data_IF_176444756159
#
_entry.id   IF_176444756159
#
_cell.length_a   1.000
_cell.length_b   1.000
_cell.length_c   1.000
_cell.angle_alpha   90.00
_cell.angle_beta   90.00
_cell.angle_gamma   90.00
#
_symmetry.space_group_name_H-M   'P 1'
#
loop_
_entity.id
_entity.type
_entity.pdbx_description
1 polymer ?
#
# COMPACT_ATOMS: atom_id res chain seq x y z
N UNK A 1 -5.94 -21.98 7.77
CA UNK A 1 -6.52 -22.79 6.69
C UNK A 1 -7.68 -22.48 5.95
N UNK A 2 -7.80 -22.16 4.09
CA UNK A 2 -8.86 -21.87 3.94
C UNK A 2 -10.05 -22.65 4.50
N UNK A 3 -11.47 -22.01 3.99
CA UNK A 3 -12.65 -22.78 4.07
C UNK A 3 -12.10 -24.03 3.33
N UNK A 4 -12.00 -24.14 1.99
CA UNK A 4 -12.13 -25.47 1.27
C UNK A 4 -10.74 -26.72 1.72
N UNK A 5 -10.20 -26.21 2.56
CA UNK A 5 -9.10 -27.14 3.25
C UNK A 5 -9.63 -27.68 4.58
N UNK A 6 -10.73 -26.81 5.29
CA UNK A 6 -11.13 -27.31 6.57
C UNK A 6 -12.48 -28.14 6.44
N UNK A 7 -12.95 -27.70 4.82
CA UNK A 7 -14.31 -29.09 4.43
C UNK A 7 -13.29 -30.16 4.00
N UNK A 8 -11.89 -30.03 3.35
CA UNK A 8 -11.60 -31.37 3.21
C UNK A 8 -10.67 -31.87 3.90
N UNK A 9 -10.37 -31.69 5.25
CA UNK A 9 -9.82 -32.09 6.17
C UNK A 9 -10.77 -33.48 6.85
N UNK A 10 -10.20 -34.71 6.86
CA UNK A 10 -10.26 -35.69 7.41
C UNK A 10 -10.37 -36.11 8.87
N UNK A 11 -10.93 -37.23 9.32
CA UNK A 11 -10.60 -37.84 10.93
C UNK A 11 -11.01 -36.05 11.67
N UNK A 12 -12.23 -35.33 11.85
CA UNK A 12 -12.13 -34.38 12.26
C UNK A 12 -14.00 -34.33 12.23
N UNK A 13 -14.45 -34.09 13.64
CA UNK A 13 -16.08 -33.82 13.46
C UNK A 13 -16.44 -32.95 12.80
N UNK A 14 -17.76 -32.93 12.40
CA UNK A 14 -18.58 -31.77 11.82
C UNK A 14 -18.74 -30.33 12.76
N UNK A 15 -18.61 -30.30 13.89
CA UNK A 15 -18.59 -29.58 15.16
C UNK A 15 -17.04 -28.53 14.73
N UNK A 16 -16.10 -29.94 15.04
CA UNK A 16 -15.06 -29.20 14.32
C UNK A 16 -14.67 -28.30 13.64
N UNK A 17 -15.09 -29.02 12.42
CA UNK A 17 -15.10 -28.17 10.87
C UNK A 17 -15.81 -26.69 11.07
N UNK A 18 -17.16 -26.62 11.39
CA UNK A 18 -17.77 -25.63 11.77
C UNK A 18 -17.21 -24.88 12.68
N UNK A 19 -16.82 -24.81 13.75
CA UNK A 19 -15.68 -24.24 14.67
C UNK A 19 -14.74 -23.25 14.08
N UNK A 20 -13.91 -24.05 13.00
CA UNK A 20 -12.56 -23.54 12.17
C UNK A 20 -13.86 -22.45 10.77
N UNK A 21 -14.44 -22.83 10.84
CA UNK A 21 -15.07 -22.09 9.46
C UNK A 21 -15.56 -20.41 10.68
N UNK A 22 -16.35 -20.85 11.27
CA UNK A 22 -16.49 -19.44 12.40
C UNK A 22 -15.46 -18.17 12.59
N UNK A 23 -14.62 -19.66 13.03
CA UNK A 23 -13.05 -18.57 12.74
C UNK A 23 -12.68 -17.93 12.19
N UNK A 24 -13.19 -18.47 10.60
CA UNK A 24 -12.54 -17.77 9.42
C UNK A 24 -13.31 -16.63 9.28
N UNK A 25 -14.23 -16.21 9.64
CA UNK A 25 -15.41 -14.98 9.93
C UNK A 25 -16.68 -15.36 9.21
N UNK A 26 -17.15 -17.06 8.97
CA UNK A 26 -17.62 -17.17 7.88
C UNK A 26 -19.34 -17.14 9.19
N UNK A 27 -20.47 -16.31 8.80
CA UNK A 27 -21.77 -16.24 9.22
C UNK A 27 -22.23 -17.95 9.51
N UNK A 28 -23.14 -18.08 10.14
CA UNK A 28 -24.04 -19.34 10.56
C UNK A 28 -24.60 -19.92 8.96
N UNK A 29 -25.06 -18.81 8.66
CA UNK A 29 -26.00 -19.23 7.37
C UNK A 29 -24.86 -19.19 6.12
N UNK A 30 -23.61 -18.70 6.14
CA UNK A 30 -22.84 -19.40 5.18
C UNK A 30 -22.07 -21.29 5.51
N UNK A 31 -22.34 -21.05 6.85
CA UNK A 31 -21.31 -22.10 7.05
C UNK A 31 -22.38 -23.05 6.82
N UNK A 32 -23.44 -22.87 7.42
CA UNK A 32 -24.85 -24.18 7.38
C UNK A 32 -24.87 -24.92 5.89
N UNK A 33 -24.85 -23.71 4.98
CA UNK A 33 -24.88 -23.88 3.29
C UNK A 33 -23.26 -24.56 2.80
N UNK A 34 -22.11 -23.87 3.39
CA UNK A 34 -21.52 -24.90 3.25
C UNK A 34 -21.04 -26.44 3.44
N UNK A 35 -21.68 -26.44 4.78
CA UNK A 35 -21.37 -27.81 5.26
C UNK A 35 -22.50 -28.63 5.46
N UNK A 36 -23.61 -28.36 4.09
CA UNK A 36 -24.83 -28.80 3.85
C UNK A 36 -25.72 -29.75 5.37
N UNK A 37 -25.57 -28.73 6.44
CA UNK A 37 -26.26 -28.60 7.89
C UNK A 37 -27.64 -27.76 8.07
N UNK A 38 -28.84 -28.20 8.35
CA UNK A 38 -29.80 -26.89 8.74
C UNK A 38 -29.27 -25.98 9.80
N UNK A 39 -29.79 -24.54 9.72
CA UNK A 39 -29.40 -23.22 10.04
C UNK A 39 -29.37 -23.46 11.65
N UNK A 40 -30.60 -24.29 12.32
CA UNK A 40 -30.36 -24.54 13.81
C UNK A 40 -29.68 -24.84 14.13
N UNK A 41 -28.69 -25.93 13.43
CA UNK A 41 -27.55 -26.95 14.00
C UNK A 41 -26.44 -25.92 14.33
N UNK A 42 -26.23 -24.94 13.23
CA UNK A 42 -24.98 -24.04 12.65
C UNK A 42 -25.25 -22.75 13.90
N UNK A 43 -26.31 -22.37 14.38
CA UNK A 43 -27.27 -21.72 15.27
C UNK A 43 -26.40 -22.04 16.79
N UNK A 44 -27.04 -23.32 17.15
CA UNK A 44 -26.22 -24.47 18.24
C UNK A 44 -24.92 -24.33 18.49
N UNK A 45 -24.39 -25.48 17.39
CA UNK A 45 -22.71 -25.19 17.30
C UNK A 45 -22.22 -23.65 17.59
N UNK A 46 -22.34 -22.82 17.09
CA UNK A 46 -21.93 -21.37 16.97
C UNK A 46 -22.22 -21.23 18.13
N UNK A 47 -23.38 -20.88 19.41
CA UNK A 47 -23.79 -20.42 20.38
C UNK A 47 -22.80 -21.21 21.35
N UNK A 48 -22.50 -22.68 21.40
CA UNK A 48 -21.83 -23.43 22.46
C UNK A 48 -20.30 -23.12 22.27
N UNK A 49 -19.53 -22.56 20.91
CA UNK A 49 -18.57 -22.55 20.28
C UNK A 49 -17.81 -21.05 21.26
N UNK A 50 -18.96 -19.79 20.94
CA UNK A 50 -19.01 -18.61 21.08
C UNK A 50 -18.76 -18.56 22.76
N UNK A 51 -19.54 -19.38 23.39
CA UNK A 51 -19.49 -19.59 25.20
C UNK A 51 -18.24 -19.79 25.34
N UNK A 52 -17.65 -21.05 24.70
CA UNK A 52 -16.25 -21.79 25.14
C UNK A 52 -15.48 -20.41 24.47
N UNK A 53 -15.18 -20.29 23.85
CA UNK A 53 -13.93 -19.40 23.53
C UNK A 53 -14.46 -18.22 24.38
N UNK A 54 -15.11 -17.43 25.58
CA UNK A 54 -15.24 -16.72 25.79
C UNK A 54 -14.81 -16.88 27.40
N UNK A 55 -14.52 -18.25 27.69
CA UNK A 55 -14.71 -18.84 28.97
C UNK A 55 -12.84 -19.11 29.44
N UNK A 56 -12.18 -18.40 28.24
CA UNK A 56 -10.40 -18.37 28.41
C UNK A 56 -10.28 -16.78 28.60
N UNK A 57 -9.12 -16.47 29.91
CA UNK A 57 -9.09 -14.99 29.98
C UNK A 57 -8.36 -14.51 29.34
N UNK A 58 -8.97 -13.92 28.18
CA UNK A 58 -8.31 -13.31 26.74
C UNK A 58 -8.46 -11.85 27.51
N UNK A 59 -7.34 -11.48 27.58
CA UNK A 59 -7.63 -9.74 27.60
C UNK A 59 -8.46 -8.97 26.94
N UNK A 60 -9.40 -8.21 27.01
CA UNK A 60 -10.81 -8.07 25.98
C UNK A 60 -10.25 -7.55 24.58
N UNK A 61 -10.36 -8.91 24.13
CA UNK A 61 -10.47 -8.83 22.71
C UNK A 61 -11.94 -8.54 21.97
N UNK A 62 -12.27 -7.10 22.24
CA UNK A 62 -13.56 -6.95 21.49
C UNK A 62 -13.10 -7.50 19.93
N UNK A 63 -14.08 -8.04 18.80
CA UNK A 63 -13.68 -8.55 18.13
C UNK A 63 -13.45 -7.48 16.89
N UNK A 64 -11.87 -7.10 16.90
CA UNK A 64 -11.52 -5.75 16.16
C UNK A 64 -11.82 -6.19 14.35
N UNK A 65 -12.22 -7.49 14.35
CA UNK A 65 -12.37 -7.88 12.68
C UNK A 65 -14.04 -7.77 12.36
N UNK A 66 -14.76 -7.56 13.08
CA UNK A 66 -15.92 -6.93 12.07
C UNK A 66 -16.20 -5.03 12.67
N UNK A 67 -15.69 -5.08 13.69
CA UNK A 67 -15.75 -3.42 13.32
C UNK A 67 -15.46 -2.83 12.59
N UNK A 68 -15.91 -1.72 12.12
CA UNK A 68 -15.42 -1.00 10.51
C UNK A 68 -13.79 -0.34 11.17
N UNK A 69 -13.35 -0.28 10.19
CA UNK A 69 -11.39 0.28 10.18
C UNK A 69 -11.94 1.03 10.48
N UNK A 70 -11.71 1.70 11.41
CA UNK A 70 -11.04 3.59 11.72
C UNK A 70 -9.68 3.49 11.11
N UNK A 71 -8.90 4.46 10.46
CA UNK A 71 -7.67 5.08 10.59
C UNK A 71 -7.43 5.28 12.05
N UNK A 72 -6.27 5.11 12.72
CA UNK A 72 -5.19 5.61 13.15
C UNK A 72 -4.97 6.83 13.00
N UNK A 73 -4.35 8.10 14.31
CA UNK A 73 -3.86 8.96 13.33
C UNK A 73 -2.76 8.59 12.80
N UNK A 74 -2.33 9.51 11.70
CA UNK A 74 -1.03 9.42 11.12
C UNK A 74 0.05 9.81 11.66
N UNK A 75 0.76 9.12 11.43
CA UNK A 75 1.67 9.22 12.48
C UNK A 75 3.42 8.52 12.19
N UNK A 76 2.81 7.56 11.28
CA UNK A 76 4.03 6.96 10.84
C UNK A 76 4.96 8.17 9.75
N UNK A 77 6.31 7.46 9.97
CA UNK A 77 6.98 8.12 8.67
C UNK A 77 7.52 8.03 7.70
N UNK A 78 7.18 8.84 6.51
CA UNK A 78 7.39 8.66 5.32
C UNK A 78 8.44 9.30 4.24
N UNK A 79 8.35 9.48 3.28
CA UNK A 79 9.61 10.09 2.18
C UNK A 79 8.91 10.09 1.05
N UNK A 80 9.21 11.21 0.08
CA UNK A 80 8.42 11.10 -0.95
C UNK A 80 9.90 11.39 -2.15
N UNK A 81 9.85 10.91 -3.62
CA UNK A 81 10.39 11.07 -4.43
C UNK A 81 9.50 11.75 -5.73
N UNK A 82 9.64 12.71 -6.29
CA UNK A 82 8.79 14.05 -7.26
C UNK A 82 10.16 13.62 -8.15
N UNK A 83 9.43 13.25 -9.47
CA UNK A 83 10.26 13.36 -10.63
C UNK A 83 9.93 14.47 -11.72
N UNK A 84 10.20 15.16 -11.78
CA UNK A 84 9.87 16.58 -13.06
C UNK A 84 11.10 17.12 -13.66
N UNK A 85 11.10 17.95 -14.48
CA UNK A 85 11.30 18.58 -15.11
C UNK A 85 10.97 19.92 -15.61
N UNK A 86 12.20 20.97 -16.38
CA UNK A 86 11.73 22.04 -17.11
C UNK A 86 12.47 24.01 -16.09
N UNK A 87 12.79 22.98 -15.08
CA UNK A 87 13.05 23.99 -13.71
C UNK A 87 14.68 23.53 -13.79
N UNK A 88 15.29 24.35 -13.44
CA UNK A 88 16.85 24.73 -12.96
C UNK A 88 17.25 24.11 -11.67
N UNK A 89 18.05 23.53 -11.72
CA UNK A 89 17.98 23.17 -9.69
C UNK A 89 18.66 24.39 -8.84
N UNK A 90 19.27 25.42 -9.79
CA UNK A 90 19.51 26.70 -8.89
C UNK A 90 18.43 27.05 -8.28
N UNK A 91 17.26 27.48 -9.10
CA UNK A 91 15.92 28.30 -9.33
C UNK A 91 15.13 27.39 -8.43
N UNK A 92 14.81 26.10 -8.58
CA UNK A 92 14.03 25.14 -7.68
C UNK A 92 14.72 25.56 -6.20
N UNK A 93 16.28 25.20 -6.11
CA UNK A 93 16.54 25.43 -4.52
C UNK A 93 16.52 26.59 -4.14
N UNK A 94 16.86 27.62 -4.36
CA UNK A 94 16.38 29.07 -4.41
C UNK A 94 14.84 29.12 -3.49
N UNK A 95 14.21 28.22 -4.31
CA UNK A 95 12.62 28.09 -4.15
C UNK A 95 12.30 27.69 -2.48
N UNK A 96 12.81 26.36 -3.24
CA UNK A 96 12.85 25.12 -2.17
C UNK A 96 13.21 26.48 -0.11
N UNK A 97 14.11 27.07 -0.29
CA UNK A 97 14.85 27.60 0.94
C UNK A 97 14.03 28.86 0.86
N UNK A 98 13.03 29.78 -0.16
CA UNK A 98 12.28 30.79 0.34
C UNK A 98 11.15 30.53 0.91
N UNK A 99 10.70 29.19 0.63
CA UNK A 99 9.65 28.20 1.62
C UNK A 99 9.67 27.78 2.87
N UNK A 100 10.97 27.87 3.49
CA UNK A 100 11.73 27.76 4.72
C UNK A 100 12.18 26.54 4.52
N UNK A 101 12.53 25.47 3.88
CA UNK A 101 13.33 23.95 3.61
C UNK A 101 13.97 24.22 3.70
N UNK A 102 14.82 23.05 4.48
CA UNK A 102 16.46 23.23 4.25
C UNK A 102 16.75 22.28 2.96
N UNK A 103 17.25 22.96 1.78
CA UNK A 103 17.49 22.14 1.12
C UNK A 103 19.04 22.15 -0.07
N UNK A 104 19.40 20.98 -0.80
CA UNK A 104 20.72 21.12 -1.36
C UNK A 104 20.59 20.47 -3.05
N UNK A 105 21.38 21.01 -3.58
CA UNK A 105 22.05 19.95 -5.27
C UNK A 105 22.61 19.07 -4.70
N UNK A 106 22.17 17.71 -4.56
CA UNK A 106 22.96 16.60 -4.34
C UNK A 106 23.51 15.69 -5.57
N UNK A 107 23.15 15.92 -6.85
CA UNK A 107 24.00 15.33 -8.19
C UNK A 107 23.07 14.08 -8.27
N UNK A 108 24.17 12.49 -8.14
CA UNK A 108 23.63 11.68 -8.23
C UNK A 108 23.61 10.46 -7.04
N UNK A 109 22.24 10.41 -5.91
CA UNK A 109 23.14 9.89 -4.83
C UNK A 109 21.70 8.74 -4.48
N UNK A 110 21.81 8.20 -3.86
CA UNK A 110 20.77 7.44 -2.83
C UNK A 110 20.97 7.61 -1.39
N UNK A 111 21.92 8.39 -0.75
CA UNK A 111 22.02 8.68 1.02
C UNK A 111 20.42 9.25 1.38
N UNK A 112 20.34 8.36 2.54
CA UNK A 112 19.19 9.41 3.37
C UNK A 112 19.48 10.95 3.80
N UNK A 113 19.22 12.05 4.05
CA UNK A 113 19.42 13.02 4.19
C UNK A 113 18.47 13.81 5.34
N UNK A 114 18.78 14.50 6.09
CA UNK A 114 17.99 15.62 6.73
C UNK A 114 17.36 16.42 6.14
N UNK A 115 18.03 16.67 4.99
CA UNK A 115 17.81 17.91 4.11
C UNK A 115 16.49 17.47 2.76
N UNK A 116 15.74 18.35 2.16
CA UNK A 116 15.17 18.09 0.87
C UNK A 116 16.72 18.21 0.00
N UNK A 117 16.60 17.05 -0.99
CA UNK A 117 17.48 16.83 -1.92
C UNK A 117 16.71 16.71 -3.46
N UNK A 118 17.48 17.88 -4.49
CA UNK A 118 17.49 17.69 -5.61
C UNK A 118 18.44 16.74 -6.53
N UNK A 119 18.23 15.97 -7.08
CA UNK A 119 19.04 14.37 -7.74
C UNK A 119 18.72 14.61 -9.26
N UNK A 120 19.92 14.04 -9.43
CA UNK A 120 20.15 13.43 -11.07
C UNK A 120 19.02 12.36 -11.19
N UNK A 121 18.15 12.31 -12.17
CA UNK A 121 17.69 11.10 -12.64
C UNK A 121 17.56 10.77 -14.05
N UNK A 122 18.22 9.71 -14.69
CA UNK A 122 18.40 9.59 -16.32
C UNK A 122 17.04 9.08 -16.64
N UNK A 123 15.99 8.74 -15.97
CA UNK A 123 14.79 8.53 -16.62
C UNK A 123 13.94 9.22 -17.11
N UNK A 124 14.07 10.87 -16.61
CA UNK A 124 13.26 11.41 -16.77
C UNK A 124 13.89 12.23 -17.99
N UNK A 125 12.93 12.21 -19.01
CA UNK A 125 13.16 13.01 -20.17
C UNK A 125 12.12 14.20 -20.37
N UNK A 126 13.04 15.48 -20.74
CA UNK A 126 13.14 16.59 -20.54
C UNK A 126 13.86 17.88 -20.30
N UNK A 127 13.75 19.09 -20.54
CA UNK A 127 14.81 19.94 -20.11
C UNK A 127 14.91 19.84 -18.99
N UNK A 128 16.45 19.56 -18.34
CA UNK A 128 16.58 19.99 -16.75
C UNK A 128 15.61 19.03 -16.22
N UNK A 129 15.67 17.71 -16.52
CA UNK A 129 15.05 16.52 -15.33
C UNK A 129 15.84 16.13 -14.09
N UNK A 130 15.12 16.57 -13.20
CA UNK A 130 15.36 15.91 -11.95
C UNK A 130 14.49 15.47 -11.02
N UNK A 131 14.70 14.51 -9.86
CA UNK A 131 14.05 14.04 -8.92
C UNK A 131 14.07 14.86 -7.88
N UNK A 132 12.83 15.54 -7.04
CA UNK A 132 13.16 16.04 -5.63
C UNK A 132 13.02 14.70 -4.48
N UNK A 133 13.63 14.62 -3.44
CA UNK A 133 14.17 13.85 -2.56
C UNK A 133 13.67 14.63 -1.51
N UNK A 134 12.86 13.92 -0.39
CA UNK A 134 12.48 14.32 0.78
C UNK A 134 13.29 13.93 1.65
N UNK A 135 13.62 14.79 2.94
CA UNK A 135 14.30 14.46 4.15
C UNK A 135 13.24 12.95 4.94
N UNK A 136 13.37 12.59 5.73
CA UNK A 136 12.19 12.01 6.45
C UNK A 136 11.19 12.32 7.33
N UNK A 137 10.17 12.62 6.43
CA UNK A 137 8.82 13.24 6.84
C UNK A 137 8.19 12.39 8.12
N UNK A 138 6.67 13.09 8.84
CA UNK A 138 6.16 12.58 9.70
C UNK A 138 4.95 12.78 9.79
N UNK A 139 3.92 12.11 10.08
CA UNK A 139 2.70 12.64 10.04
C UNK A 139 2.04 14.04 9.53
N UNK A 140 1.39 14.92 9.91
CA UNK A 140 1.00 16.34 9.75
C UNK A 140 1.97 16.83 8.95
N UNK A 141 2.73 17.15 10.39
CA UNK A 141 4.14 18.13 10.09
C UNK A 141 4.88 17.76 8.79
N UNK A 142 5.06 16.66 7.94
CA UNK A 142 5.77 16.64 7.53
C UNK A 142 4.40 16.54 5.53
N UNK A 143 3.76 16.38 6.25
CA UNK A 143 2.20 16.69 5.05
C UNK A 143 2.28 18.57 4.59
N UNK A 144 2.52 19.24 6.16
CA UNK A 144 3.14 20.43 5.59
C UNK A 144 4.25 21.02 5.04
N UNK A 145 5.15 20.69 5.78
CA UNK A 145 6.67 20.14 4.44
C UNK A 145 6.48 19.78 3.31
N UNK A 146 5.80 18.83 2.53
CA UNK A 146 5.47 18.58 1.52
C UNK A 146 4.93 19.26 1.02
N UNK A 147 3.74 19.80 1.56
CA UNK A 147 2.74 21.02 0.84
C UNK A 147 3.98 22.37 0.35
N UNK A 148 4.92 22.75 1.21
CA UNK A 148 6.13 24.43 0.74
C UNK A 148 6.51 23.18 -0.44
N UNK A 149 7.03 22.26 -0.69
CA UNK A 149 7.72 21.81 -1.51
C UNK A 149 6.89 21.78 -2.77
N UNK A 150 5.79 21.15 -3.30
CA UNK A 150 5.14 21.32 -3.92
C UNK A 150 4.85 22.68 -4.41
N UNK A 151 4.86 23.52 -3.52
CA UNK A 151 4.37 25.22 -3.81
C UNK A 151 5.37 25.54 -4.05
N UNK A 152 6.66 25.12 -4.34
CA UNK A 152 8.12 25.80 -4.34
C UNK A 152 7.95 25.25 -6.32
N UNK A 153 8.21 23.94 -6.76
CA UNK A 153 7.46 22.91 -7.36
C UNK A 153 6.96 24.04 -8.54
N UNK A 154 5.52 24.05 -8.04
CA UNK A 154 4.56 24.95 -8.55
C UNK A 154 4.40 26.47 -8.86
N UNK A 155 5.58 27.16 -7.87
CA UNK A 155 6.12 28.44 -8.49
C UNK A 155 7.56 28.77 -9.30
N UNK A 156 8.43 27.28 -9.66
CA UNK A 156 9.18 27.38 -10.79
C UNK A 156 8.71 26.86 -11.98
N UNK A 157 7.44 26.35 -12.13
CA UNK A 157 6.95 25.86 -13.22
C UNK A 157 7.57 24.76 -13.38
N UNK A 158 7.40 23.43 -12.93
CA UNK A 158 8.15 22.45 -12.61
C UNK A 158 7.09 21.74 -13.59
N UNK A 159 7.04 20.78 -14.38
CA UNK A 159 6.52 19.63 -15.26
C UNK A 159 6.53 18.47 -15.77
N UNK A 160 5.76 18.00 -15.83
CA UNK A 160 5.63 16.51 -15.45
C UNK A 160 5.36 15.71 -17.08
N UNK A 161 5.90 14.32 -17.25
CA UNK A 161 5.16 13.95 -18.54
C UNK A 161 5.20 12.69 -18.26
N UNK A 162 4.75 11.66 -19.32
CA UNK A 162 4.93 10.25 -18.93
C UNK A 162 6.06 9.07 -18.51
N UNK A 163 7.50 10.28 -18.75
CA UNK A 163 8.63 9.55 -17.94
C UNK A 163 8.87 10.04 -16.49
N UNK A 164 7.81 10.38 -15.99
CA UNK A 164 7.72 11.10 -14.93
C UNK A 164 7.26 10.19 -13.48
N UNK A 165 7.52 9.98 -12.80
CA UNK A 165 6.80 9.01 -11.50
C UNK A 165 6.71 10.20 -10.29
N UNK A 166 5.75 8.82 -9.05
CA UNK A 166 6.12 9.61 -7.76
C UNK A 166 6.13 8.25 -6.73
N UNK A 167 7.27 8.54 -6.50
CA UNK A 167 7.46 7.27 -5.12
C UNK A 167 7.14 7.95 -3.65
N UNK A 168 6.90 7.06 -3.24
CA UNK A 168 6.30 7.25 -1.76
C UNK A 168 7.01 5.88 -0.64
N UNK A 169 7.94 6.17 0.29
CA UNK A 169 8.92 5.42 1.04
C UNK A 169 7.65 5.51 2.12
N UNK A 170 7.68 4.23 3.24
CA UNK A 170 7.44 4.04 4.31
C UNK A 170 7.91 4.10 5.45
N UNK A 171 8.42 4.15 6.38
CA UNK A 171 9.25 3.21 7.69
C UNK A 171 8.40 1.96 8.20
N UNK A 172 9.79 1.60 8.03
CA UNK A 172 9.13 -0.60 8.16
C UNK A 172 9.78 -1.22 9.07
N UNK A 173 10.99 -0.26 9.49
CA UNK A 173 11.81 -1.44 10.74
C UNK A 173 10.99 -1.81 11.62
N UNK A 174 9.80 -1.21 12.07
CA UNK A 174 9.00 -1.74 13.31
C UNK A 174 7.79 -2.61 12.73
N UNK A 175 7.74 -3.22 11.53
CA UNK A 175 6.99 -3.75 10.89
C UNK A 175 7.26 -5.59 11.02
N UNK A 176 6.80 -6.39 11.80
CA UNK A 176 6.98 -7.76 11.78
C UNK A 176 6.47 -8.45 10.55
N UNK A 177 7.01 -9.36 10.09
CA UNK A 177 6.87 -9.95 8.60
C UNK A 177 5.71 -10.50 8.63
N UNK A 178 5.11 -11.04 9.49
CA UNK A 178 3.55 -10.95 9.45
C UNK A 178 2.83 -9.76 8.52
N UNK A 179 3.58 -8.87 9.29
CA UNK A 179 2.46 -7.26 8.55
C UNK A 179 2.93 -6.90 7.37
N UNK A 180 4.47 -7.35 6.94
CA UNK A 180 4.79 -7.09 5.65
C UNK A 180 4.32 -7.55 4.62
N UNK A 181 3.95 -9.19 5.17
CA UNK A 181 3.47 -10.20 4.23
C UNK A 181 2.01 -9.83 4.37
N UNK A 182 1.38 -8.83 4.73
CA UNK A 182 -0.37 -8.89 4.59
C UNK A 182 -0.31 -7.29 3.85
N UNK A 183 0.50 -6.68 3.94
CA UNK A 183 1.13 -5.32 2.75
C UNK A 183 1.24 -5.51 1.30
N UNK A 184 2.05 -6.27 1.15
CA UNK A 184 2.66 -7.10 0.05
C UNK A 184 1.26 -7.85 -0.32
N UNK A 185 0.38 -8.86 -0.11
CA UNK A 185 -0.28 -9.82 -0.49
C UNK A 185 -1.87 -8.93 -0.47
N UNK A 186 -2.17 -7.26 0.35
CA UNK A 186 -3.18 -6.60 0.22
C UNK A 186 -3.07 -5.85 -1.13
N UNK A 187 -1.73 -5.54 -1.58
CA UNK A 187 -1.74 -4.84 -2.59
C UNK A 187 -1.95 -5.48 -3.99
N UNK A 188 -0.77 -6.40 -3.97
CA UNK A 188 -1.40 -7.67 -4.69
C UNK A 188 -2.20 -7.58 -5.52
N UNK A 189 -3.40 -7.95 -4.64
CA UNK A 189 -5.13 -8.36 -4.60
C UNK A 189 -5.35 -7.14 -4.96
N UNK A 190 -5.34 -5.87 -4.59
CA UNK A 190 -5.90 -4.43 -4.85
C UNK A 190 -5.40 -3.69 -6.04
N UNK A 191 -3.82 -4.28 -6.64
CA UNK A 191 -3.29 -3.84 -7.67
C UNK A 191 -4.45 -3.68 -9.21
N UNK A 192 -5.11 -4.63 -9.69
CA UNK A 192 -6.24 -4.45 -10.53
C UNK A 192 -7.09 -2.93 -9.92
N UNK A 193 -7.62 -2.79 -9.23
CA UNK A 193 -8.69 -1.73 -8.55
C UNK A 193 -7.64 -0.32 -8.51
N UNK A 194 -6.20 -0.72 -7.58
CA UNK A 194 -5.42 0.42 -7.62
C UNK A 194 -4.74 1.00 -9.05
N UNK A 195 -4.90 0.06 -10.41
CA UNK A 195 -4.77 0.46 -11.33
C UNK A 195 -5.77 1.71 -12.52
N UNK A 196 -7.11 1.87 -11.49
CA UNK A 196 -8.35 2.27 -12.15
C UNK A 196 -7.86 3.65 -11.72
N UNK A 197 -6.93 4.23 -10.78
CA UNK A 197 -6.96 5.02 -10.23
C UNK A 197 -5.93 5.75 -10.97
N UNK A 198 -4.96 5.10 -11.67
CA UNK A 198 -3.92 5.69 -12.60
C UNK A 198 -4.14 5.78 -14.17
N UNK A 199 -3.34 6.82 -14.42
CA UNK A 199 -3.11 7.46 -16.02
C UNK A 199 -2.76 5.89 -17.10
N UNK A 200 -3.07 5.36 -17.89
CA UNK A 200 -3.02 4.20 -18.98
C UNK A 200 -1.22 3.66 -19.08
N UNK A 201 -0.68 4.65 -18.89
CA UNK A 201 0.64 4.35 -18.73
C UNK A 201 1.93 3.75 -17.38
N UNK A 202 0.88 3.69 -16.22
CA UNK A 202 0.49 3.58 -15.00
C UNK A 202 0.20 2.20 -14.65
N UNK A 203 -0.63 1.53 -15.74
CA UNK A 203 -1.41 0.75 -15.38
C UNK A 203 -0.49 -0.76 -15.61
N UNK A 204 -0.86 -1.88 -15.35
CA UNK A 204 -0.50 -3.26 -15.40
C UNK A 204 0.83 -3.47 -15.42
N UNK A 205 1.71 -3.90 -16.30
CA UNK A 205 2.74 -3.85 -16.61
C UNK A 205 3.19 -2.64 -18.27
N UNK A 206 2.70 -1.70 -18.13
CA UNK A 206 2.86 -0.50 -19.27
C UNK A 206 4.22 0.13 -18.81
N UNK A 207 4.48 -0.02 -17.74
CA UNK A 207 5.90 0.80 -17.65
C UNK A 207 6.72 -0.15 -16.54
N UNK A 208 8.38 -0.36 -17.53
CA UNK A 208 9.44 -0.96 -16.86
C UNK A 208 10.03 -0.66 -16.15
N UNK A 209 9.55 0.63 -15.02
CA UNK A 209 9.72 0.94 -13.80
C UNK A 209 8.75 0.91 -12.95
N UNK A 210 7.68 0.08 -13.14
CA UNK A 210 6.48 0.36 -11.87
C UNK A 210 5.84 -1.22 -12.34
N UNK A 211 6.70 -2.59 -12.26
CA UNK A 211 6.26 -3.78 -12.58
C UNK A 211 5.04 -4.08 -11.99
N UNK A 212 3.98 -4.93 -12.04
CA UNK A 212 2.97 -5.30 -10.99
C UNK A 212 3.59 -6.12 -10.50
N UNK A 213 2.90 -6.70 -9.40
CA UNK A 213 3.42 -7.96 -8.32
C UNK A 213 3.34 -9.54 -8.91
N UNK A 214 2.50 -9.60 -9.89
CA UNK A 214 1.64 -10.95 -10.45
C UNK A 214 3.05 -11.66 -11.19
N UNK A 215 3.44 -10.41 -12.07
CA UNK A 215 5.42 -11.70 -12.87
C UNK A 215 5.32 -12.37 -13.15
N UNK A 216 3.57 -12.30 -13.75
CA UNK A 216 3.59 -13.84 -14.92
C UNK A 216 3.19 -14.58 -13.99
N UNK A 217 3.09 -14.48 -12.73
CA UNK A 217 2.31 -15.80 -12.17
C UNK A 217 0.79 -15.13 -12.09
N UNK A 218 -0.24 -16.78 -11.51
CA UNK A 218 -0.96 -16.66 -10.90
C UNK A 218 -1.35 -15.81 -9.85
N UNK A 219 -2.68 -15.57 -9.34
CA UNK A 219 -3.01 -14.80 -8.29
C UNK A 219 -2.63 -15.66 -7.33
N UNK A 220 -3.21 -16.81 -7.17
CA UNK A 220 -3.21 -17.95 -6.28
C UNK A 220 -1.70 -17.99 -5.93
N UNK A 221 -0.83 -18.51 -7.29
CA UNK A 221 0.76 -18.78 -6.86
C UNK A 221 1.00 -17.84 -6.32
N UNK A 222 1.53 -16.42 -6.64
CA UNK A 222 2.09 -15.31 -6.62
C UNK A 222 1.47 -14.78 -4.55
N UNK A 223 0.04 -14.95 -4.02
CA UNK A 223 -0.35 -14.87 -2.95
C UNK A 223 0.32 -16.18 -2.35
N UNK A 224 0.15 -17.23 -2.61
CA UNK A 224 0.84 -18.45 -2.18
C UNK A 224 2.34 -18.40 -1.76
N UNK A 225 3.02 -17.55 -2.30
CA UNK A 225 4.56 -16.79 -2.58
C UNK A 225 4.97 -16.05 -1.18
N UNK A 226 3.77 -15.16 -1.22
CA UNK A 226 4.03 -14.05 -0.19
C UNK A 226 3.58 -14.82 1.10
N UNK A 227 2.74 -15.10 1.10
CA UNK A 227 2.44 -15.87 2.73
C UNK A 227 3.55 -16.92 3.23
N UNK A 228 3.66 -17.85 2.28
CA UNK A 228 5.18 -18.66 2.59
C UNK A 228 6.52 -17.51 3.02
N UNK A 229 6.44 -16.69 3.13
CA UNK A 229 7.77 -16.00 3.51
C UNK A 229 8.01 -15.99 4.82
N UNK A 230 9.45 -16.28 5.45
CA UNK A 230 9.04 -15.89 6.74
C UNK A 230 10.40 -14.56 7.39
N UNK A 231 10.98 -14.55 6.01
CA UNK A 231 12.35 -13.27 6.13
C UNK A 231 11.72 -12.16 5.20
N UNK A 232 12.35 -11.21 5.57
CA UNK A 232 12.07 -9.83 4.78
C UNK A 232 12.71 -10.11 3.23
N UNK A 233 14.02 -11.26 3.19
CA UNK A 233 14.67 -11.34 1.96
C UNK A 233 13.56 -11.97 0.85
N UNK A 234 13.50 -13.54 1.92
CA UNK A 234 12.05 -14.02 1.01
C UNK A 234 10.93 -13.62 0.43
N UNK A 235 10.52 -12.74 1.10
CA UNK A 235 9.07 -11.82 0.81
C UNK A 235 9.60 -10.59 -0.18
N UNK A 236 10.90 -10.50 -0.12
CA UNK A 236 11.72 -9.78 -1.35
C UNK A 236 11.35 -10.31 -2.62
N UNK A 237 11.81 -11.52 -2.46
CA UNK A 237 12.29 -12.26 -3.67
C UNK A 237 10.51 -12.88 -4.19
N UNK A 238 9.81 -12.88 -3.12
CA UNK A 238 8.59 -13.20 -3.52
C UNK A 238 7.84 -12.43 -4.33
N UNK A 239 7.94 -11.21 -3.98
CA UNK A 239 7.36 -9.58 -4.45
C UNK A 239 7.78 -9.45 -6.07
N UNK A 240 8.84 -8.76 -5.91
CA UNK A 240 9.84 -8.27 -6.72
C UNK A 240 10.77 -9.41 -7.69
N UNK A 241 11.36 -10.60 -7.47
CA UNK A 241 12.25 -11.51 -8.15
C UNK A 241 13.84 -11.16 -7.48
N UNK A 242 14.26 -11.60 -8.62
CA UNK A 242 15.97 -11.60 -8.28
C UNK A 242 16.66 -10.52 -9.34
N UNK A 243 17.54 -10.13 -9.00
CA UNK A 243 18.38 -9.24 -10.14
C UNK A 243 18.35 -7.76 -10.28
N UNK A 244 19.13 -6.95 -10.67
CA UNK A 244 19.10 -5.82 -10.93
C UNK A 244 17.41 -4.83 -11.08
N UNK A 245 16.83 -5.74 -11.89
CA UNK A 245 15.56 -5.54 -12.13
C UNK A 245 14.61 -5.34 -11.13
N UNK A 246 14.65 -6.21 -9.86
CA UNK A 246 14.16 -6.33 -8.67
C UNK A 246 13.12 -5.32 -8.34
N UNK A 247 14.20 -4.33 -8.13
CA UNK A 247 13.57 -2.89 -7.54
C UNK A 247 12.53 -2.09 -8.43
N UNK A 248 12.25 -2.43 -9.84
CA UNK A 248 11.13 -1.82 -10.86
C UNK A 248 9.44 -2.18 -10.76
N UNK A 249 8.96 -2.37 -9.31
CA UNK A 249 8.03 -2.89 -9.07
C UNK A 249 7.05 -1.92 -8.40
N UNK A 250 5.99 -2.25 -8.46
CA UNK A 250 4.98 -1.06 -8.14
C UNK A 250 5.17 -1.07 -6.31
N UNK A 251 5.05 -2.25 -5.35
CA UNK A 251 5.67 -2.14 -4.80
C UNK A 251 7.19 -2.28 -4.49
N UNK A 252 8.03 -1.80 -3.78
CA UNK A 252 9.48 -2.39 -4.26
C UNK A 252 9.97 -2.74 -2.40
N UNK A 253 10.34 -3.96 -2.00
CA UNK A 253 11.02 -4.29 -0.95
C UNK A 253 12.44 -4.44 -0.86
N UNK A 254 13.02 -3.89 -2.05
CA UNK A 254 14.12 -4.03 -1.95
C UNK A 254 15.18 -2.71 -1.66
N UNK A 255 14.03 -1.19 -1.36
CA UNK A 255 13.99 -0.25 -0.52
C UNK A 255 14.38 -0.68 1.17
N UNK A 256 14.02 -1.56 1.59
CA UNK A 256 13.45 -2.20 3.26
C UNK A 256 15.63 -2.21 3.62
N UNK A 257 16.22 -3.39 2.40
CA UNK A 257 17.29 -3.41 3.10
C UNK A 257 18.46 -2.18 2.91
N UNK A 258 17.61 -0.99 1.84
CA UNK A 258 18.70 0.24 2.20
C UNK A 258 18.08 1.26 2.81
N UNK A 259 16.92 1.31 3.20
CA UNK A 259 16.65 2.14 3.63
C UNK A 259 15.90 1.88 5.23
N UNK A 260 15.42 1.00 5.29
CA UNK A 260 14.02 0.21 6.18
C UNK A 260 12.45 0.42 6.06
N UNK A 261 12.50 0.60 4.64
CA UNK A 261 11.21 1.28 4.00
C UNK A 261 10.66 0.27 3.25
N UNK A 262 9.07 0.13 2.74
CA UNK A 262 8.19 -0.24 1.60
C UNK A 262 8.12 1.20 0.75
N UNK A 263 8.83 0.93 -0.18
CA UNK A 263 8.58 1.89 -1.31
C UNK A 263 7.31 1.47 -2.05
N UNK A 264 6.63 2.43 -2.41
CA UNK A 264 5.54 2.66 -3.20
C UNK A 264 5.92 3.36 -4.84
N UNK A 265 5.93 2.59 -5.75
CA UNK A 265 6.03 3.42 -7.20
C UNK A 265 4.94 3.60 -8.22
N UNK A 266 3.64 3.34 -7.92
CA UNK A 266 3.05 3.28 -8.83
C UNK A 266 2.07 4.50 -9.53
N UNK A 267 2.24 5.32 -8.90
CA UNK A 267 1.56 6.67 -8.99
C UNK A 267 2.28 7.45 -10.11
N UNK A 268 2.24 8.50 -11.10
CA UNK A 268 2.24 9.18 -11.80
C UNK A 268 2.88 10.15 -11.38
N UNK A 269 3.87 10.53 -12.21
CA UNK A 269 4.61 11.84 -12.05
C UNK A 269 3.88 13.19 -11.48
N UNK A 270 3.64 13.64 -10.60
CA UNK A 270 2.58 15.08 -10.20
C UNK A 270 3.33 15.93 -9.29
N UNK A 271 2.90 16.89 -9.67
CA UNK A 271 3.57 18.30 -8.62
C UNK A 271 2.64 18.98 -8.00
N UNK A 272 1.22 18.10 -7.76
CA UNK A 272 0.06 18.86 -7.27
C UNK A 272 0.02 18.40 -6.06
N UNK A 273 0.09 18.87 -4.91
CA UNK A 273 -0.04 18.26 -3.47
C UNK A 273 -1.08 17.91 -2.74
N UNK A 274 -2.19 18.02 -3.16
CA UNK A 274 -3.49 17.35 -3.33
C UNK A 274 -3.58 15.54 -3.73
N UNK A 275 -3.40 15.69 -4.87
CA UNK A 275 -2.50 14.08 -5.52
C UNK A 275 -1.50 13.26 -4.30
N UNK A 276 -0.78 14.19 -4.16
CA UNK A 276 0.22 12.95 -3.73
C UNK A 276 -0.37 13.43 -1.63
N UNK A 277 -0.93 13.95 -1.39
CA UNK A 277 -1.30 13.60 0.20
C UNK A 277 -2.51 12.94 0.01
N UNK A 278 -3.47 12.44 -0.26
CA UNK A 278 -4.06 11.61 -0.44
C UNK A 278 -3.73 10.18 -0.77
N UNK A 279 -2.57 10.13 -1.85
CA UNK A 279 -1.52 8.80 -2.31
C UNK A 279 -1.01 8.80 -1.06
N UNK A 280 0.05 9.30 -0.20
CA UNK A 280 0.55 9.20 0.92
C UNK A 280 -0.11 8.69 2.19
N UNK A 281 -1.77 9.24 2.37
CA UNK A 281 -2.62 8.97 2.99
C UNK A 281 -3.55 7.23 2.90
N UNK A 282 -3.59 6.79 1.46
CA UNK A 282 -4.06 5.73 1.27
C UNK A 282 -3.11 5.08 1.45
N UNK A 283 -2.31 4.98 1.07
CA UNK A 283 -1.03 3.77 1.56
C UNK A 283 -0.84 4.08 3.03
N UNK A 284 -0.18 4.66 3.52
CA UNK A 284 -0.40 4.58 5.06
C UNK A 284 -1.58 3.91 5.38
N UNK A 285 -3.00 4.01 5.37
CA UNK A 285 -4.00 3.20 5.42
C UNK A 285 -4.09 2.33 5.33
N UNK A 286 -4.00 1.79 4.31
CA UNK A 286 -3.21 0.11 3.73
C UNK A 286 -2.55 -0.67 4.11
N UNK A 287 -1.31 0.06 4.70
CA UNK A 287 0.09 -0.32 5.54
C UNK A 287 -0.82 -0.80 7.20
N UNK A 288 -1.34 0.41 7.69
CA UNK A 288 -2.09 0.33 8.88
C UNK A 288 -3.46 -0.84 9.38
N UNK A 289 -4.01 -1.14 8.20
CA UNK A 289 -4.92 -2.39 7.91
C UNK A 289 -4.54 -3.46 7.58
N UNK A 290 -3.60 -3.38 7.44
CA UNK A 290 -2.97 -4.63 6.67
C UNK A 290 -1.99 -5.64 8.14
N UNK A 291 -2.40 -4.55 9.42
CA UNK A 291 -2.02 -4.88 10.59
C UNK A 291 -2.42 -6.35 10.73
N UNK A 292 -3.72 -6.23 10.74
CA UNK A 292 -4.90 -7.43 11.36
C UNK A 292 -6.19 -7.88 10.46
N UNK A 293 -5.79 -7.11 8.86
CA UNK A 293 -6.91 -7.43 8.23
C UNK A 293 -6.43 -7.39 6.37
N UNK A 294 -7.25 -8.25 5.98
CA UNK A 294 -7.15 -8.43 4.91
C UNK A 294 -8.03 -8.07 3.63
N UNK A 295 -7.76 -7.31 2.72
CA UNK A 295 -8.58 -6.55 1.46
C UNK A 295 -9.26 -7.82 0.47
N UNK A 296 -10.55 -7.87 0.74
CA UNK A 296 -11.09 -8.71 -0.42
C UNK A 296 -10.90 -8.29 -1.74
N UNK A 297 -10.56 -9.37 -2.35
CA UNK A 297 -10.43 -9.78 -3.80
C UNK A 297 -11.42 -8.99 -4.84
N UNK A 298 -11.13 -7.94 -5.45
CA UNK A 298 -11.71 -6.95 -6.69
C UNK A 298 -12.28 -6.11 -5.42
N UNK A 299 -12.12 -5.84 -4.43
CA UNK A 299 -12.83 -4.66 -3.51
C UNK A 299 -13.02 -2.97 -4.54
N UNK A 300 -13.99 -2.86 -4.96
CA UNK A 300 -14.13 -1.85 -5.45
C UNK A 300 -13.69 -0.42 -5.21
N UNK A 301 -13.74 0.44 -6.25
CA UNK A 301 -13.03 1.98 -5.64
C UNK A 301 -14.26 2.56 -4.51
N UNK A 302 -15.58 2.12 -5.51
CA UNK A 302 -16.96 2.84 -4.47
C UNK A 302 -16.60 2.42 -2.89
N UNK A 303 -15.99 1.43 -2.58
CA UNK A 303 -15.80 0.70 -1.09
C UNK A 303 -14.81 0.98 -0.60
N UNK A 304 -13.68 1.66 -1.02
CA UNK A 304 -12.29 2.32 -0.54
C UNK A 304 -12.58 2.94 0.95
N UNK A 305 -13.83 3.78 1.88
CA UNK A 305 -14.15 3.45 2.47
C UNK A 305 -14.19 2.71 3.88
N UNK A 306 -13.71 1.01 3.02
CA UNK A 306 -13.41 0.19 4.15
C UNK A 306 -12.29 0.31 5.12
N UNK A 307 -11.38 1.24 4.45
CA UNK A 307 -9.85 1.52 4.83
C UNK A 307 -9.61 2.78 5.42
N UNK A 308 -10.50 3.87 4.26
CA UNK A 308 -10.10 5.08 4.65
C UNK A 308 -10.88 6.19 4.97
N UNK A 309 -11.01 7.20 5.59
CA UNK A 309 -11.77 8.38 5.53
C UNK A 309 -12.63 8.69 4.46
N UNK A 310 -13.74 9.11 4.51
CA UNK A 310 -14.44 9.30 3.66
C UNK A 310 -14.25 10.61 2.68
N UNK A 311 -13.19 11.16 2.77
CA UNK A 311 -12.51 12.23 1.82
C UNK A 311 -11.46 11.67 1.25
N UNK A 312 -10.81 10.57 1.55
CA UNK A 312 -9.81 9.79 0.75
C UNK A 312 -10.68 9.14 -0.11
N UNK A 313 -11.80 8.60 0.53
CA UNK A 313 -12.68 7.53 -0.88
C UNK A 313 -13.44 8.47 -1.88
N UNK A 314 -13.71 9.41 -1.43
CA UNK A 314 -14.62 10.33 -2.87
C UNK A 314 -13.64 11.19 -3.37
N UNK A 315 -12.56 11.41 -3.30
CA UNK A 315 -10.98 11.81 -3.97
C UNK A 315 -10.65 10.39 -5.03
N UNK A 316 -10.56 9.54 -4.84
CA UNK A 316 -10.14 8.25 -5.55
C UNK A 316 -11.56 7.95 -6.38
N UNK A 317 -13.02 7.80 -5.89
CA UNK A 317 -13.97 7.71 -6.71
C UNK A 317 -13.95 8.96 -7.99
N UNK A 318 -14.23 10.30 -8.18
CA UNK A 318 -13.88 11.04 -8.60
C UNK A 318 -12.83 10.98 -9.77
N UNK A 319 -11.82 10.93 -9.15
CA UNK A 319 -10.53 10.59 -9.57
C UNK A 319 -10.68 9.07 -11.31
N UNK A 320 -11.22 8.45 -10.45
CA UNK A 320 -11.50 6.87 -11.10
C UNK A 320 -12.26 7.72 -12.59
N UNK A 321 -13.36 8.45 -12.06
CA UNK A 321 -14.45 8.31 -13.16
C UNK A 321 -13.27 10.04 -14.30
N UNK A 322 -12.66 10.53 -13.64
CA UNK A 322 -12.10 11.58 -14.71
C UNK A 322 -11.25 10.87 -15.50
N UNK A 323 -10.31 10.06 -15.39
CA UNK A 323 -9.60 8.57 -16.09
C UNK A 323 -10.58 8.11 -17.32
N UNK A 324 -11.58 8.00 -16.95
CA UNK A 324 -12.59 7.28 -17.75
C UNK A 324 -13.18 8.37 -19.39
N UNK A 325 -13.32 9.33 -18.95
CA UNK A 325 -13.52 10.39 -19.49
C UNK A 325 -12.45 10.85 -20.84
N UNK A 326 -11.36 10.76 -20.74
CA UNK A 326 -9.82 10.88 -21.42
C UNK A 326 -10.15 10.00 -22.00
#
# INVERSE_FOLDING_TARGET
>A
MTAAQILATTGRTKTWKMQQLFALGLTRREVATMMSVGYGFAQNVYAAWATTAAATPRALVTPVAFAPFAPGAFTRTFGVEIEAYGVTRAALLAELRAQGLEAQDAGYTHATTSYWKIVSDGSVTGANGFELVSPVLRGLEGLADLERACRALRICGAQVNDSCGLHVHFGARDLRIEHLRQVVRNYLVLEPTLDQLMPAGRRGNANGYCQGLLRGRTQATAEAQVLAATTAEQLAQAANGTGSSSRYHKVNLQSFFRHGTIEFRQHSGTTNFEKISFWVKLLNNLIEFSATRLVTPALPVAEFATFNQRDIATFYQRRRMALQTR
#
